data_IF_470616071852
#
_entry.id   IF_470616071852
#
_cell.length_a   1.000
_cell.length_b   1.000
_cell.length_c   1.000
_cell.angle_alpha   90.00
_cell.angle_beta   90.00
_cell.angle_gamma   90.00
#
_symmetry.space_group_name_H-M   'P 1'
#
loop_
_entity.id
_entity.type
_entity.pdbx_description
1 polymer ?
#
# COMPACT_ATOMS: atom_id res chain seq x y z
N UNK A 1 7.73 13.33 -6.86
CA UNK A 1 7.75 11.84 -7.19
C UNK A 1 7.67 10.85 -7.83
N UNK A 2 9.15 9.88 -7.64
CA UNK A 2 9.35 8.87 -9.05
C UNK A 2 7.83 8.36 -9.38
N UNK A 3 8.12 7.87 -10.68
CA UNK A 3 7.06 7.36 -11.21
C UNK A 3 7.08 5.49 -10.46
N UNK A 4 7.72 4.98 -10.05
CA UNK A 4 8.02 3.69 -9.10
C UNK A 4 7.21 3.68 -7.53
N UNK A 5 6.78 4.85 -7.25
CA UNK A 5 6.31 4.99 -5.62
C UNK A 5 5.29 4.97 -6.35
N UNK A 6 4.35 5.52 -7.37
CA UNK A 6 2.75 5.65 -7.73
C UNK A 6 2.23 4.05 -8.32
N UNK A 7 3.31 3.57 -8.93
CA UNK A 7 2.97 2.15 -9.32
C UNK A 7 2.89 1.15 -7.75
N UNK A 8 3.17 0.81 -7.14
CA UNK A 8 3.78 0.13 -6.01
C UNK A 8 2.44 0.66 -5.46
N UNK A 9 2.16 1.84 -4.87
CA UNK A 9 0.41 2.27 -4.03
C UNK A 9 -0.28 1.64 -4.65
N UNK A 10 -0.19 2.23 -6.54
CA UNK A 10 -1.52 1.95 -6.98
C UNK A 10 -1.64 -0.36 -7.09
N UNK A 11 -0.59 -0.67 -6.62
CA UNK A 11 -0.63 -2.08 -6.51
C UNK A 11 -0.98 -2.86 -5.01
N UNK A 12 -0.44 -2.08 -4.31
CA UNK A 12 -0.91 -2.36 -3.05
C UNK A 12 -2.76 -1.84 -2.72
N UNK A 13 -3.18 -1.10 -3.40
CA UNK A 13 -4.64 0.15 -3.10
C UNK A 13 -5.95 -1.58 -3.47
N UNK A 14 -5.20 -2.40 -3.77
CA UNK A 14 -6.32 -3.73 -4.42
C UNK A 14 -6.20 -4.76 -3.03
N UNK A 15 -5.62 -4.45 -1.96
CA UNK A 15 -5.28 -5.14 -1.15
C UNK A 15 -6.40 -4.69 0.27
N UNK A 16 -6.81 -5.58 0.99
CA UNK A 16 -7.92 -4.66 2.53
C UNK A 16 -6.60 -5.11 3.31
N UNK A 17 -6.66 -3.77 3.97
CA UNK A 17 -5.76 -3.42 5.05
C UNK A 17 -6.63 -3.27 6.19
N UNK A 18 -7.81 -2.82 6.02
CA UNK A 18 -8.67 -3.36 7.15
C UNK A 18 -10.01 -4.20 7.38
N UNK A 19 -10.52 -4.64 8.05
CA UNK A 19 -11.43 -5.33 8.21
C UNK A 19 -13.21 -4.91 8.01
N UNK A 20 -14.07 -5.08 7.64
CA UNK A 20 -15.50 -4.92 7.64
C UNK A 20 -15.75 -4.15 8.63
N UNK A 21 -15.11 -4.16 10.13
CA UNK A 21 -15.67 -3.44 10.92
C UNK A 21 -14.53 -1.92 11.31
N UNK A 22 -13.62 -1.70 10.01
CA UNK A 22 -12.41 -1.13 9.96
C UNK A 22 -11.41 -1.14 11.21
N UNK A 23 -11.11 -2.44 11.35
CA UNK A 23 -9.88 -2.75 12.44
C UNK A 23 -9.00 -3.11 11.16
N UNK A 24 -7.43 -2.70 11.71
CA UNK A 24 -6.32 -2.94 10.63
C UNK A 24 -6.01 -4.50 10.55
N UNK A 25 -6.09 -5.04 9.91
CA UNK A 25 -5.93 -6.84 9.86
C UNK A 25 -4.68 -6.85 10.23
N UNK A 26 -4.09 -7.62 10.34
CA UNK A 26 -3.27 -8.58 10.40
C UNK A 26 -1.89 -8.27 9.67
N UNK A 27 -0.40 -7.69 10.65
CA UNK A 27 0.27 -7.12 9.37
C UNK A 27 1.03 -8.58 8.64
N UNK A 28 0.83 -9.39 8.86
CA UNK A 28 1.40 -11.17 8.51
C UNK A 28 0.77 -10.76 7.36
N UNK A 29 -0.40 -11.20 7.22
CA UNK A 29 -1.15 -11.78 6.38
C UNK A 29 -1.70 -10.64 5.37
N UNK A 30 -1.91 -9.25 5.75
CA UNK A 30 -1.61 -8.09 4.43
C UNK A 30 -0.19 -8.73 3.73
N UNK A 31 0.71 -8.46 4.41
CA UNK A 31 2.16 -9.00 3.72
C UNK A 31 2.04 -10.19 2.89
N UNK A 32 1.38 -11.21 3.51
CA UNK A 32 1.18 -12.44 2.45
C UNK A 32 0.27 -12.06 1.63
N UNK A 33 -0.67 -11.08 1.27
CA UNK A 33 -1.42 -10.93 0.15
C UNK A 33 -0.88 -10.01 -1.19
N UNK A 34 0.48 -9.03 -0.35
CA UNK A 34 1.13 -8.02 -1.35
C UNK A 34 2.05 -8.84 -2.03
N UNK A 35 2.62 -10.12 -1.33
CA UNK A 35 3.33 -11.13 -1.98
C UNK A 35 2.90 -12.19 -2.80
N UNK A 36 2.01 -13.02 -2.22
CA UNK A 36 0.86 -13.74 -3.06
C UNK A 36 -0.31 -13.39 -4.23
N UNK A 37 -0.93 -12.32 -3.71
CA UNK A 37 -1.90 -11.95 -5.06
C UNK A 37 -1.28 -10.60 -5.85
N UNK A 38 -0.24 -9.89 -5.62
CA UNK A 38 0.43 -8.69 -6.31
C UNK A 38 1.43 -9.20 -6.77
N UNK A 39 1.99 -10.26 -6.71
CA UNK A 39 3.88 -10.76 -6.68
C UNK A 39 4.83 -9.59 -6.60
N UNK A 40 4.21 -9.22 -5.52
CA UNK A 40 5.38 -7.91 -4.92
C UNK A 40 6.65 -8.52 -4.18
N UNK A 41 7.78 -8.53 -4.11
CA UNK A 41 9.00 -8.90 -3.53
C UNK A 41 9.20 -8.18 -1.96
N UNK A 42 9.88 -8.76 -1.23
CA UNK A 42 9.92 -8.73 -0.58
C UNK A 42 10.41 -6.94 -0.09
N UNK A 43 11.50 -6.46 -0.64
CA UNK A 43 12.10 -5.51 -1.23
C UNK A 43 10.74 -4.26 -1.12
N UNK A 44 9.73 -4.65 -2.28
CA UNK A 44 9.03 -3.41 -2.61
C UNK A 44 8.14 -3.40 -1.91
N UNK A 45 7.77 -3.86 -0.48
CA UNK A 45 6.48 -4.72 0.52
C UNK A 45 7.25 -3.77 1.47
N UNK A 46 8.51 -3.79 1.96
CA UNK A 46 8.90 -2.91 2.84
C UNK A 46 9.17 -1.68 1.90
N UNK A 47 9.44 -1.32 1.04
CA UNK A 47 9.49 0.32 0.60
C UNK A 47 8.01 0.72 0.43
N UNK A 48 6.72 0.22 0.52
CA UNK A 48 5.65 0.59 0.51
C UNK A 48 5.10 0.86 2.18
N UNK A 49 5.58 -0.33 2.76
CA UNK A 49 5.57 0.29 4.23
C UNK A 49 6.66 1.36 4.93
N UNK A 50 7.55 1.18 4.51
CA UNK A 50 8.46 2.65 4.54
C UNK A 50 8.18 4.31 4.50
N UNK A 51 7.78 3.84 2.89
CA UNK A 51 7.40 5.02 2.43
C UNK A 51 5.06 6.00 2.36
N UNK A 52 4.99 4.80 2.72
CA UNK A 52 3.52 4.68 3.16
C UNK A 52 2.72 4.67 4.61
N UNK A 53 1.90 5.42 5.27
CA UNK A 53 0.94 4.96 5.85
C UNK A 53 -0.55 4.75 5.63
N UNK A 54 -1.40 3.45 5.80
CA UNK A 54 -2.59 3.76 5.45
C UNK A 54 -3.19 3.74 6.50
N UNK A 55 -4.13 5.19 6.06
CA UNK A 55 -4.85 5.79 7.45
C UNK A 55 -6.45 5.05 7.04
N UNK A 56 -6.78 4.92 6.01
CA UNK A 56 -8.54 4.44 5.62
C UNK A 56 -8.74 3.69 4.66
N UNK A 57 -9.28 2.75 4.52
CA UNK A 57 -9.42 2.44 3.09
C UNK A 57 -11.28 2.01 2.73
N UNK A 58 -12.13 2.39 2.67
CA UNK A 58 -13.13 2.24 1.48
C UNK A 58 -13.53 0.72 0.88
N UNK A 59 -13.78 -0.13 1.60
CA UNK A 59 -14.10 -1.26 0.89
C UNK A 59 -15.03 -1.22 -0.26
N UNK A 60 -15.22 -1.53 -1.22
CA UNK A 60 -16.73 -1.40 -2.56
C UNK A 60 -17.70 -0.91 -2.43
N UNK A 61 -17.79 0.14 -2.75
CA UNK A 61 -18.73 1.23 -2.75
C UNK A 61 -20.00 0.16 -3.77
N UNK A 62 -21.35 0.51 -3.16
CA UNK A 62 -21.81 0.06 -4.63
C UNK A 62 -22.00 -0.06 -6.11
N UNK A 63 -20.97 0.84 -6.46
CA UNK A 63 -20.64 0.98 -7.92
C UNK A 63 -19.46 0.53 -8.44
N UNK A 64 -18.49 -0.04 -6.98
CA UNK A 64 -17.37 -1.43 -7.64
C UNK A 64 -16.20 -0.27 -7.20
N UNK A 65 -16.20 0.89 -6.81
CA UNK A 65 -14.98 1.85 -6.82
C UNK A 65 -14.30 1.46 -4.99
N UNK A 66 -13.52 1.78 -5.05
CA UNK A 66 -12.28 1.51 -3.39
C UNK A 66 -11.85 2.33 -3.42
N UNK A 67 -11.46 3.21 -2.26
CA UNK A 67 -10.94 4.09 -1.72
C UNK A 67 -9.74 3.55 -0.85
N UNK A 68 -8.40 4.34 -0.89
CA UNK A 68 -7.59 4.25 0.15
C UNK A 68 -6.85 5.29 0.30
N UNK A 69 -7.13 5.95 1.81
CA UNK A 69 -6.34 7.44 2.02
C UNK A 69 -5.14 6.76 3.23
N UNK A 70 -3.89 7.37 2.01
CA UNK A 70 -2.63 7.20 2.71
C UNK A 70 -1.64 8.48 2.94
N UNK A 71 -0.84 8.28 4.13
CA UNK A 71 -0.46 9.32 4.03
C UNK A 71 1.25 9.03 4.16
N UNK A 72 2.01 9.90 3.17
CA UNK A 72 3.22 9.83 2.88
C UNK A 72 3.97 9.84 4.20
N UNK A 73 4.65 9.13 4.61
CA UNK A 73 5.97 9.35 6.01
C UNK A 73 6.97 10.35 5.95
N UNK A 74 6.90 10.87 5.13
CA UNK A 74 8.37 12.21 4.82
C UNK A 74 9.85 11.48 4.72
N UNK A 75 9.70 10.03 5.13
CA UNK A 75 11.19 9.03 4.70
C UNK A 75 11.03 9.08 3.22
N UNK A 76 11.99 10.11 2.79
CA UNK A 76 11.80 10.23 1.66
C UNK A 76 13.40 8.76 1.28
N UNK A 77 13.13 7.71 0.54
CA UNK A 77 13.88 6.94 0.16
C UNK A 77 14.68 7.82 -1.42
N UNK A 78 15.93 8.93 -0.73
CA UNK A 78 16.64 9.23 -1.27
C UNK A 78 17.76 8.37 -2.53
N UNK A 79 17.35 7.50 -2.75
CA UNK A 79 17.92 6.70 -3.64
C UNK A 79 17.67 6.87 -5.27
N UNK A 80 16.87 8.00 -5.57
CA UNK A 80 16.22 8.12 -7.21
C UNK A 80 16.48 9.61 -7.10
N UNK A 81 17.72 10.35 -6.61
CA UNK A 81 18.36 11.37 -7.11
C UNK A 81 19.56 11.30 -8.43
N UNK A 82 19.28 11.19 -9.27
CA UNK A 82 20.03 11.26 -10.36
C UNK A 82 20.48 12.59 -10.57
N UNK A 83 22.04 13.20 -10.34
CA UNK A 83 22.45 14.76 -10.73
C UNK A 83 22.53 14.67 -12.24
#
# INVERSE_FOLDING_TARGET
>A
MSNGNKALLSSASYIDFFDSNGNLKNLKDIKAKLDKKRGLTESQINQFFNTYEVLDQQLETASGFSAMVVRESGKVNLRNIHV
#
